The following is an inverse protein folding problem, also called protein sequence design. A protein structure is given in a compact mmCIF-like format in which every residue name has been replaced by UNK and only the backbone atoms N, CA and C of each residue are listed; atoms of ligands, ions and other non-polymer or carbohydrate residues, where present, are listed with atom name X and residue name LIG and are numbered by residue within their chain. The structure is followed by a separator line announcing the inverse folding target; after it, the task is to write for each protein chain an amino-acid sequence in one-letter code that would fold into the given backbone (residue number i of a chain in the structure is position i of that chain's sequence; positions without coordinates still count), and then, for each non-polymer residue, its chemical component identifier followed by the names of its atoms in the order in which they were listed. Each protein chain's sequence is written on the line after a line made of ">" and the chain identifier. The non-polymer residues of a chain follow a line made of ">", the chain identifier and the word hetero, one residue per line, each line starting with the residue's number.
data_IF_380964640829
#
_entry.id   IF_380964640829
#
_cell.length_a   1.000
_cell.length_b   1.000
_cell.length_c   1.000
_cell.angle_alpha   90.00
_cell.angle_beta   90.00
_cell.angle_gamma   90.00
#
_symmetry.space_group_name_H-M   'P 1'
#
loop_
_entity.id
_entity.type
_entity.pdbx_description
1 polymer ?
#
# COMPACT_ATOMS: atom_id res chain seq x y z
N UNK A 1 11.88 -10.36 4.50
CA UNK A 1 10.41 -10.54 3.58
C UNK A 1 9.66 -9.53 3.42
N UNK A 2 9.42 -8.39 4.37
CA UNK A 2 8.37 -7.37 4.43
C UNK A 2 8.68 -6.86 3.08
N UNK A 3 9.72 -6.36 2.70
CA UNK A 3 10.05 -5.50 1.56
C UNK A 3 9.81 -6.32 0.49
N UNK A 4 10.13 -7.39 0.38
CA UNK A 4 9.79 -8.14 -1.52
C UNK A 4 8.28 -8.27 -0.90
N UNK A 5 7.40 -8.39 0.05
CA UNK A 5 6.02 -8.66 0.20
C UNK A 5 5.33 -7.24 -0.91
N UNK A 6 5.48 -6.08 -0.23
CA UNK A 6 5.07 -4.70 -0.99
C UNK A 6 5.33 -5.12 -2.93
N UNK A 7 6.15 -5.66 -2.66
CA UNK A 7 6.43 -6.04 -4.34
C UNK A 7 5.23 -6.94 -4.74
N UNK A 8 5.47 -8.12 -3.83
CA UNK A 8 4.55 -9.12 -4.08
C UNK A 8 2.95 -8.61 -4.39
N UNK A 9 2.38 -7.91 -3.54
CA UNK A 9 1.04 -7.54 -3.15
C UNK A 9 0.78 -6.61 -4.59
N UNK A 10 2.00 -5.48 -5.04
CA UNK A 10 1.71 -4.51 -5.87
C UNK A 10 1.77 -5.41 -7.18
N UNK A 11 2.74 -6.65 -7.49
CA UNK A 11 2.55 -7.80 -8.53
C UNK A 11 1.05 -8.14 -8.31
N UNK A 12 0.67 -8.69 -7.76
CA UNK A 12 -0.71 -8.94 -7.66
C UNK A 12 -2.27 -8.23 -7.58
N UNK A 13 -1.62 -6.65 -7.65
CA UNK A 13 -2.51 -5.63 -7.84
C UNK A 13 -2.52 -5.54 -9.14
N UNK A 14 -1.39 -5.69 -9.83
CA UNK A 14 -1.07 -5.56 -11.57
C UNK A 14 -1.33 -6.61 -12.78
N UNK A 15 -1.33 -7.80 -11.88
CA UNK A 15 -1.90 -9.24 -12.05
C UNK A 15 -3.81 -9.19 -12.53
N UNK A 16 -4.19 -8.29 -11.52
CA UNK A 16 -6.01 -8.08 -11.61
C UNK A 16 -6.19 -7.50 -12.47
N UNK A 17 -5.21 -6.53 -12.61
CA UNK A 17 -6.07 -5.51 -13.68
C UNK A 17 -6.11 -6.59 -14.90
N UNK A 18 -4.64 -7.52 -15.43
CA UNK A 18 -5.02 -7.82 -16.83
C UNK A 18 -6.04 -8.78 -16.51
N UNK A 19 -6.00 -10.01 -15.43
CA UNK A 19 -6.69 -10.98 -15.46
C UNK A 19 -8.58 -10.77 -15.57
N UNK A 20 -8.53 -9.39 -15.16
CA UNK A 20 -10.02 -9.05 -14.78
C UNK A 20 -10.53 -8.09 -16.06
N UNK A 21 -9.26 -8.03 -17.03
CA UNK A 21 -9.32 -7.17 -18.20
C UNK A 21 -9.88 -5.31 -17.57
N UNK A 22 -9.16 -5.05 -16.69
CA UNK A 22 -9.60 -3.69 -16.05
C UNK A 22 -8.47 -2.81 -16.87
N UNK A 23 -9.49 -2.27 -17.80
CA UNK A 23 -8.59 -1.36 -18.75
C UNK A 23 -8.96 0.45 -18.70
N UNK A 24 -9.75 0.63 -17.44
CA UNK A 24 -10.23 2.17 -17.00
C UNK A 24 -10.26 1.89 -15.85
N UNK A 25 -9.14 1.87 -14.86
CA UNK A 25 -9.38 1.42 -13.28
C UNK A 25 -9.47 3.04 -12.70
N UNK A 26 -10.56 2.69 -11.66
CA UNK A 26 -10.68 4.59 -11.19
C UNK A 26 -9.83 5.01 -10.47
N UNK A 27 -10.35 6.06 -10.20
CA UNK A 27 -9.11 7.43 -9.74
C UNK A 27 -8.58 6.61 -8.42
N UNK A 28 -9.71 6.13 -7.69
CA UNK A 28 -9.52 5.07 -6.45
C UNK A 28 -8.40 4.73 -6.36
N UNK A 29 -7.91 3.59 -7.31
CA UNK A 29 -6.42 2.71 -7.66
C UNK A 29 -5.82 3.43 -8.09
N UNK A 30 -5.66 4.99 -8.77
CA UNK A 30 -4.45 4.85 -8.56
C UNK A 30 -3.82 5.57 -7.78
N UNK A 31 -4.91 6.25 -6.60
CA UNK A 31 -4.62 7.51 -5.80
C UNK A 31 -3.83 6.03 -4.93
N UNK A 32 -4.64 4.99 -4.17
CA UNK A 32 -3.77 3.45 -3.54
C UNK A 32 -2.40 3.25 -4.20
N UNK A 33 -2.25 3.20 -5.82
CA UNK A 33 -0.71 2.91 -6.20
C UNK A 33 -0.11 3.93 -5.77
N UNK A 34 -0.20 5.63 -6.16
CA UNK A 34 0.31 6.49 -5.44
C UNK A 34 0.59 6.47 -4.01
N UNK A 35 0.13 5.84 -3.41
CA UNK A 35 0.14 6.08 -1.96
C UNK A 35 1.47 4.99 -1.71
N UNK A 36 1.14 3.94 -2.25
CA UNK A 36 2.60 2.21 -2.61
C UNK A 36 3.64 3.59 -2.96
N UNK A 37 3.72 3.89 -4.00
CA UNK A 37 5.16 4.83 -4.04
C UNK A 37 5.64 5.49 -3.11
N UNK A 38 4.66 6.61 -2.97
CA UNK A 38 5.24 6.97 -1.46
C UNK A 38 5.85 6.18 -0.41
N UNK A 39 5.31 5.52 0.06
CA UNK A 39 5.73 4.66 1.43
C UNK A 39 6.91 4.27 1.22
N UNK A 40 6.97 3.20 -0.54
CA UNK A 40 8.49 2.50 -1.45
C UNK A 40 9.30 3.59 -1.11
N UNK A 41 9.15 4.47 -1.25
CA UNK A 41 10.17 5.85 -1.32
C UNK A 41 10.64 6.36 0.12
N UNK A 42 9.75 6.40 0.71
CA UNK A 42 9.96 6.29 2.53
C UNK A 42 10.51 5.85 2.94
N UNK A 43 10.43 4.14 2.55
CA UNK A 43 11.30 2.58 3.06
C UNK A 43 12.72 2.84 2.39
N UNK A 44 13.15 3.09 1.30
CA UNK A 44 13.70 3.30 0.83
C UNK A 44 15.06 4.09 1.16
N UNK A 45 14.35 5.35 1.94
CA UNK A 45 15.27 6.76 2.87
C UNK A 45 15.30 6.17 3.73
N UNK A 46 14.10 5.37 4.38
CA UNK A 46 14.61 4.68 6.16
C UNK A 46 15.89 3.57 5.92
N UNK A 47 15.77 2.65 5.11
CA UNK A 47 16.75 1.83 4.62
C UNK A 47 18.51 2.55 4.99
N UNK A 48 18.36 3.82 3.68
CA UNK A 48 19.51 4.33 3.56
C UNK A 48 20.44 4.46 4.72
N UNK A 49 19.56 5.11 5.88
CA UNK A 49 19.95 5.64 7.42
C UNK A 49 20.39 4.60 7.84
N UNK A 50 19.89 3.74 7.66
CA UNK A 50 20.22 2.62 9.09
C UNK A 50 21.87 2.37 9.38
N UNK A 51 22.81 2.84 8.23
CA UNK A 51 24.04 2.44 8.68
C UNK A 51 24.54 3.50 8.93
N UNK A 52 23.61 5.17 9.04
CA UNK A 52 23.79 6.21 9.50
C UNK A 52 23.73 6.27 11.05
N UNK A 53 22.63 5.99 11.80
CA UNK A 53 21.88 6.45 12.64
C UNK A 53 20.71 7.36 12.79
N UNK A 54 20.71 7.84 11.78
CA UNK A 54 19.84 8.91 10.97
C UNK A 54 18.57 8.71 11.43
N UNK A 55 17.56 10.17 11.29
CA UNK A 55 16.46 9.78 11.24
C UNK A 55 15.42 8.84 11.05
N UNK A 56 15.69 7.45 10.96
CA UNK A 56 14.85 6.37 10.55
C UNK A 56 13.21 6.23 10.93
N UNK A 57 13.57 6.74 12.43
CA UNK A 57 12.18 6.49 12.52
C UNK A 57 11.33 8.07 12.22
N UNK A 58 12.07 8.85 11.65
CA UNK A 58 11.13 9.47 10.97
C UNK A 58 9.95 9.31 9.63
N UNK A 59 11.16 8.03 8.91
CA UNK A 59 10.07 7.53 7.84
C UNK A 59 9.09 6.72 8.08
N UNK A 60 9.45 5.45 9.63
CA UNK A 60 8.53 4.71 9.89
C UNK A 60 7.05 5.13 10.02
N UNK A 61 7.50 6.68 10.60
CA UNK A 61 6.23 7.79 11.22
C UNK A 61 5.84 8.24 9.45
N UNK A 62 6.02 8.12 9.29
CA UNK A 62 5.60 8.77 7.72
C UNK A 62 5.03 7.93 6.59
N UNK A 63 5.82 6.48 7.09
CA UNK A 63 5.06 5.26 6.02
C UNK A 63 3.92 5.09 6.99
N UNK A 64 3.73 4.85 8.16
CA UNK A 64 2.05 5.31 9.04
C UNK A 64 1.01 6.24 8.55
N UNK A 65 1.06 6.86 8.64
CA UNK A 65 0.71 8.00 7.78
C UNK A 65 -0.19 8.34 6.81
N UNK A 66 0.93 7.36 5.82
CA UNK A 66 0.51 7.09 4.33
C UNK A 66 0.20 5.29 4.56
N UNK A 67 -0.10 4.69 5.24
CA UNK A 67 -1.19 3.66 5.56
C UNK A 67 -2.37 3.91 6.07
N UNK A 68 -2.44 5.01 6.85
CA UNK A 68 -3.74 5.41 7.25
C UNK A 68 -4.73 5.54 6.16
N UNK A 69 -3.83 6.83 5.64
CA UNK A 69 -4.58 8.10 4.52
C UNK A 69 -5.04 6.48 3.23
N UNK A 70 -4.66 5.60 2.93
CA UNK A 70 -4.76 4.43 2.12
C UNK A 70 -5.57 3.64 2.09
N UNK A 71 -5.72 3.45 3.99
CA UNK A 71 -6.55 2.34 4.53
C UNK A 71 -8.33 3.13 4.49
N UNK A 72 -7.91 4.88 4.81
CA UNK A 72 -9.27 5.48 4.38
C UNK A 72 -9.98 5.51 3.39
N UNK A 73 -8.71 5.54 1.88
CA UNK A 73 -9.30 5.62 0.55
C UNK A 73 -9.51 4.01 -0.07
N UNK A 74 -9.12 3.56 0.84
CA UNK A 74 -9.98 1.92 0.03
C UNK A 74 -11.44 1.65 0.98
N UNK A 75 -11.45 2.10 2.01
CA UNK A 75 -12.79 1.77 2.67
C UNK A 75 -13.58 2.72 2.29
N UNK A 76 -13.49 3.80 1.61
CA UNK A 76 -14.67 5.05 1.13
C UNK A 76 -14.62 4.40 -0.16
N UNK A 77 -13.66 4.27 -1.13
CA UNK A 77 -14.30 3.51 -2.64
C UNK A 77 -15.10 2.03 -2.57
N UNK A 78 -14.34 1.22 -1.32
CA UNK A 78 -15.40 0.01 -1.49
C UNK A 78 -17.01 0.12 -1.01
N UNK A 79 -17.34 1.37 -0.07
CA UNK A 79 -18.53 1.62 0.09
C UNK A 79 -19.05 2.38 -0.55
N UNK A 80 -18.46 3.44 -1.83
CA UNK A 80 -19.04 4.33 -2.76
C UNK A 80 -19.55 2.83 -3.59
N UNK A 81 -18.52 1.96 -4.09
CA UNK A 81 -18.58 0.37 -4.71
C UNK A 81 -19.99 0.11 -4.53
N UNK A 82 -20.38 -0.39 -3.74
CA UNK A 82 -21.48 -1.14 -2.91
C UNK A 82 -23.07 -0.24 -3.19
N UNK A 83 -22.38 1.10 -2.95
CA UNK A 83 -23.84 1.71 -3.16
C UNK A 83 -23.82 2.30 -4.44
N UNK A 84 -23.14 2.46 -5.46
CA UNK A 84 -23.34 2.87 -6.59
C UNK A 84 -23.30 1.80 -7.94
N UNK A 85 -23.05 0.54 -7.44
CA UNK A 85 -22.39 -0.31 -8.77
C UNK A 85 -23.33 -1.57 -8.61
N UNK A 86 -24.27 -1.74 -9.65
CA UNK A 86 -25.02 -2.54 -10.20
C UNK A 86 -24.44 -3.88 -11.04
N UNK A 87 -23.25 -4.03 -11.52
CA UNK A 87 -23.20 -5.51 -12.07
C UNK A 87 -22.32 -5.89 -10.93
N UNK A 88 -22.82 -7.05 -10.78
CA UNK A 88 -21.97 -8.22 -9.55
C UNK A 88 -20.80 -8.46 -9.77
N UNK A 89 -20.65 -8.54 -11.34
CA UNK A 89 -18.85 -9.12 -11.40
C UNK A 89 -17.97 -7.73 -12.00
N UNK A 90 -18.67 -6.70 -12.34
CA UNK A 90 -17.67 -5.34 -11.82
C UNK A 90 -17.67 -5.10 -10.56
N UNK A 91 -18.42 -5.12 -9.25
CA UNK A 91 -18.05 -5.12 -8.37
C UNK A 91 -16.90 -6.11 -7.61
N UNK A 92 -17.34 -7.14 -7.87
CA UNK A 92 -16.15 -8.30 -7.69
C UNK A 92 -14.74 -7.93 -8.12
N UNK A 93 -14.54 -7.41 -9.30
CA UNK A 93 -13.56 -6.87 -9.84
C UNK A 93 -12.38 -5.70 -9.05
N UNK A 94 -13.17 -4.58 -8.69
CA UNK A 94 -12.94 -3.10 -8.14
C UNK A 94 -12.86 -3.48 -6.81
N UNK A 95 -13.30 -4.82 -6.25
CA UNK A 95 -12.99 -4.41 -4.73
C UNK A 95 -11.75 -5.58 -4.44
N UNK A 96 -11.68 -6.78 -5.47
CA UNK A 96 -10.74 -7.26 -4.95
C UNK A 96 -9.63 -6.70 -5.50
N UNK A 97 -9.39 -5.37 -6.57
CA UNK A 97 -8.21 -4.20 -6.79
C UNK A 97 -7.78 -3.81 -5.65
N UNK A 98 -8.91 -3.16 -5.07
CA UNK A 98 -8.58 -2.03 -4.02
C UNK A 98 -8.32 -2.74 -2.32
N UNK A 99 -8.82 -3.87 -2.27
CA UNK A 99 -8.43 -4.93 -1.11
C UNK A 99 -6.95 -5.18 -1.56
N UNK A 100 -6.45 -5.93 -2.68
CA UNK A 100 -5.18 -5.98 -2.89
C UNK A 100 -4.12 -5.12 -2.81
N UNK A 101 -4.92 -3.48 -2.94
CA UNK A 101 -3.92 -2.39 -3.26
C UNK A 101 -3.57 -1.70 -1.52
N UNK A 102 -4.82 -1.85 -0.83
CA UNK A 102 -4.68 -1.79 0.41
C UNK A 102 -3.67 -2.60 1.42
N UNK A 103 -3.75 -4.47 0.82
CA UNK A 103 -3.07 -4.79 1.69
C UNK A 103 -1.25 -4.68 1.02
N UNK A 104 -1.21 -4.61 0.24
CA UNK A 104 0.37 -3.49 -0.70
C UNK A 104 0.75 -2.42 0.37
N UNK A 105 -0.05 -1.51 1.00
CA UNK A 105 0.13 -0.68 1.62
C UNK A 105 0.27 -1.42 3.56
N UNK A 106 -0.31 -1.94 3.93
CA UNK A 106 0.09 -2.69 5.00
C UNK A 106 1.31 -3.42 5.19
N UNK A 107 1.47 -4.00 4.03
CA UNK A 107 2.93 -4.92 3.63
C UNK A 107 3.83 -3.62 3.88
N UNK A 108 4.07 -2.21 3.64
CA UNK A 108 4.79 -1.19 4.00
C UNK A 108 4.83 -0.77 5.20
N UNK A 109 3.80 -0.81 5.75
CA UNK A 109 3.73 -0.69 7.34
C UNK A 109 4.56 -1.73 7.84
N UNK A 110 4.57 -2.55 7.60
CA UNK A 110 4.63 -3.99 8.36
C UNK A 110 6.56 -4.08 7.87
N UNK A 111 6.65 -3.25 7.06
CA UNK A 111 8.50 -3.20 6.56
C UNK A 111 8.81 -1.84 7.31
N UNK A 112 7.94 -1.14 7.96
CA UNK A 112 8.30 0.00 8.26
C UNK A 112 8.64 -0.10 9.87
N UNK A 113 7.62 -0.96 10.30
CA UNK A 113 7.35 -1.68 12.09
C UNK A 113 9.05 -3.00 12.39
N UNK A 114 9.65 -2.98 11.17
CA UNK A 114 11.06 -3.75 11.39
C UNK A 114 11.95 -3.08 11.01
N UNK A 115 11.86 -1.72 10.78
CA UNK A 115 13.02 -0.86 10.59
C UNK A 115 13.27 -0.22 11.74
N UNK A 116 11.97 0.18 12.20
CA UNK A 116 12.08 0.86 13.62
C UNK A 116 12.75 -0.25 15.00
N UNK A 117 12.10 -1.35 14.73
CA UNK A 117 12.37 -2.30 15.72
C UNK A 117 14.03 -2.98 15.47
N UNK A 118 14.08 -3.24 14.29
CA UNK A 118 16.24 -2.79 14.44
C UNK A 118 16.80 -1.51 15.16
N UNK A 119 16.35 -0.41 14.89
CA UNK A 119 16.35 0.54 15.43
C UNK A 119 16.48 0.81 16.75
N UNK A 120 15.50 0.58 17.57
CA UNK A 120 15.38 0.03 19.18
C UNK A 120 16.35 -0.41 19.45
N UNK A 121 16.44 -2.00 19.08
CA UNK A 121 17.56 -2.76 19.50
C UNK A 121 19.00 -2.14 19.23
N UNK A 122 19.08 -1.41 18.54
CA UNK A 122 20.48 -0.79 18.31
C UNK A 122 20.91 0.27 19.29
N UNK A 123 20.04 0.61 19.75
CA UNK A 123 20.00 2.11 20.51
C UNK A 123 20.32 1.60 21.76
#
# INVERSE_FOLDING_TARGET
>A
SSLDDVLDFTNAAANRLVMYKITEPPPAAAELAGLIVLQSEELARGVSLLEKNGAVLKHCDEVNRLEDEADHVSRGAIALLFDNEKDPIQLIKLKELYEVLEVATDKAEDAANVLEAIVLKSA
#
